data_IF_685633749847
#
_entry.id   IF_685633749847
#
_cell.length_a   1.000
_cell.length_b   1.000
_cell.length_c   1.000
_cell.angle_alpha   90.00
_cell.angle_beta   90.00
_cell.angle_gamma   90.00
#
_symmetry.space_group_name_H-M   'P 1'
#
loop_
_entity.id
_entity.type
_entity.pdbx_description
1 polymer ?
#
# COMPACT_ATOMS: atom_id res chain seq x y z
N UNK A 1 0.20 21.66 34.76
CA UNK A 1 0.85 21.69 33.40
C UNK A 1 -0.27 21.31 32.78
N UNK A 2 -0.38 21.48 31.82
CA UNK A 2 -1.54 21.42 30.47
C UNK A 2 -0.40 20.80 29.68
N UNK A 3 -0.38 19.43 29.28
CA UNK A 3 0.19 18.51 28.27
C UNK A 3 -0.20 19.13 27.05
N UNK A 4 0.32 19.72 26.21
CA UNK A 4 0.13 19.51 24.71
C UNK A 4 -0.45 18.43 23.92
N UNK A 5 -1.60 18.03 23.81
CA UNK A 5 -1.77 16.89 23.03
C UNK A 5 -1.37 16.76 21.48
N UNK A 6 -0.70 15.60 21.24
CA UNK A 6 0.11 15.58 20.30
C UNK A 6 -0.50 14.68 19.07
N UNK A 7 -0.09 14.44 17.94
CA UNK A 7 -0.10 13.07 17.05
C UNK A 7 0.93 12.57 17.18
N UNK A 8 1.15 11.46 17.20
CA UNK A 8 2.23 10.24 16.88
C UNK A 8 1.71 9.72 15.51
N UNK A 9 2.63 9.67 14.50
CA UNK A 9 2.58 8.68 13.39
C UNK A 9 3.47 7.61 13.23
N UNK A 10 3.19 6.29 13.29
CA UNK A 10 4.54 5.29 12.81
C UNK A 10 4.03 4.37 12.06
N UNK A 11 5.18 4.50 11.25
CA UNK A 11 5.28 3.68 9.88
C UNK A 11 5.33 2.48 10.53
N UNK A 12 4.91 0.84 9.56
CA UNK A 12 4.83 -0.32 10.26
C UNK A 12 6.17 -0.95 9.78
N UNK A 13 6.51 -0.64 8.26
CA UNK A 13 7.68 -1.72 7.49
C UNK A 13 8.91 -0.92 8.11
N UNK A 14 9.71 -2.17 9.06
CA UNK A 14 11.11 -1.44 9.42
C UNK A 14 10.70 -0.40 10.33
N UNK A 15 9.91 0.05 11.25
CA UNK A 15 9.52 0.50 12.07
C UNK A 15 8.62 0.51 13.61
N UNK A 16 7.89 0.07 13.38
CA UNK A 16 6.98 -1.11 14.35
C UNK A 16 7.08 -2.68 14.03
N UNK A 17 7.16 -3.14 13.22
CA UNK A 17 7.63 -4.62 12.43
C UNK A 17 8.97 -4.39 12.35
N UNK A 18 9.83 -5.40 13.37
CA UNK A 18 10.71 -5.79 13.30
C UNK A 18 11.65 -6.36 11.78
N UNK A 19 13.06 -6.01 11.62
CA UNK A 19 13.52 -6.18 10.16
C UNK A 19 14.68 -7.14 10.34
N UNK A 20 14.29 -8.30 11.41
CA UNK A 20 15.26 -9.16 11.95
C UNK A 20 15.09 -10.80 10.80
N UNK A 21 13.71 -10.36 9.82
CA UNK A 21 13.37 -11.44 9.22
C UNK A 21 11.96 -12.46 10.16
N UNK A 22 11.93 -12.34 11.00
CA UNK A 22 11.15 -12.64 11.95
C UNK A 22 9.81 -11.30 12.10
N UNK A 23 9.80 -10.65 11.67
CA UNK A 23 8.78 -9.73 11.08
C UNK A 23 7.34 -9.51 11.98
N UNK A 24 7.65 -9.25 13.55
CA UNK A 24 6.90 -9.10 14.69
C UNK A 24 6.55 -7.95 14.82
N UNK A 25 5.76 -7.69 15.71
CA UNK A 25 5.20 -6.36 16.61
C UNK A 25 5.70 -6.67 18.10
N UNK A 26 6.84 -6.00 18.90
CA UNK A 26 7.37 -6.13 20.01
C UNK A 26 5.92 -5.78 20.90
N UNK A 27 6.33 -6.38 22.08
CA UNK A 27 5.34 -6.00 23.14
C UNK A 27 5.57 -5.08 23.36
N UNK A 28 6.67 -4.29 23.93
CA UNK A 28 7.53 -3.20 24.04
C UNK A 28 6.87 -1.63 23.69
N UNK A 29 6.64 -2.22 21.80
CA UNK A 29 6.45 -0.88 21.47
C UNK A 29 4.71 -0.92 21.72
N UNK A 30 3.76 -1.70 21.85
CA UNK A 30 2.22 -2.14 22.29
C UNK A 30 2.52 -0.92 23.30
N UNK A 31 3.09 -1.62 24.48
CA UNK A 31 3.20 -0.86 25.66
C UNK A 31 3.34 0.70 25.39
N UNK A 32 4.19 0.92 24.73
CA UNK A 32 4.62 2.35 24.71
C UNK A 32 3.42 3.49 23.95
N UNK A 33 3.20 2.83 23.00
CA UNK A 33 1.35 3.60 22.54
C UNK A 33 0.57 3.54 23.56
N UNK A 34 0.61 2.70 24.03
CA UNK A 34 -0.69 2.44 24.92
C UNK A 34 -0.62 3.94 25.80
N UNK A 35 0.91 3.70 26.66
CA UNK A 35 1.44 5.17 27.25
C UNK A 35 1.23 6.55 27.00
N UNK A 36 1.43 6.61 25.54
CA UNK A 36 1.72 8.07 24.83
C UNK A 36 -0.40 7.91 24.98
N UNK A 37 -0.99 7.34 24.59
CA UNK A 37 -2.41 7.12 24.55
C UNK A 37 -3.08 7.78 25.74
N UNK A 38 -2.62 6.94 27.11
CA UNK A 38 -2.98 7.14 28.33
C UNK A 38 -2.43 8.88 28.98
N UNK A 39 -1.34 9.28 28.46
CA UNK A 39 -0.93 10.83 28.45
C UNK A 39 -1.89 11.49 27.52
N UNK A 40 -2.38 11.42 26.76
CA UNK A 40 -3.62 12.38 26.10
C UNK A 40 -3.22 12.47 24.49
N UNK A 41 -2.05 11.69 24.19
CA UNK A 41 -1.95 11.75 22.88
C UNK A 41 -2.72 11.06 21.94
N UNK A 42 -2.37 10.93 20.58
CA UNK A 42 -3.28 10.33 19.46
C UNK A 42 -2.04 9.60 18.97
N UNK A 43 -2.17 8.30 18.43
CA UNK A 43 -1.53 7.03 18.02
C UNK A 43 -1.73 6.68 16.45
N UNK A 44 -1.32 6.85 15.29
CA UNK A 44 -1.52 7.18 14.06
C UNK A 44 -0.56 6.14 13.21
N UNK A 45 -1.25 5.18 12.59
CA UNK A 45 -0.26 4.39 11.68
C UNK A 45 0.08 5.41 9.97
N UNK A 46 0.80 5.17 10.01
CA UNK A 46 1.13 6.16 8.73
C UNK A 46 1.85 4.89 7.30
N UNK A 47 1.40 4.59 6.85
CA UNK A 47 1.86 3.33 6.02
C UNK A 47 1.93 3.41 4.25
N UNK A 48 2.87 3.35 3.40
CA UNK A 48 2.29 2.69 1.98
C UNK A 48 1.57 1.57 2.05
N UNK A 49 0.77 0.93 2.75
CA UNK A 49 0.00 -0.39 2.67
C UNK A 49 -1.33 -0.03 2.63
N UNK A 50 -2.14 0.10 2.20
CA UNK A 50 -3.49 -0.39 1.54
C UNK A 50 -3.98 -0.65 2.79
N UNK A 51 -4.84 -0.64 3.22
CA UNK A 51 -5.98 -0.67 4.80
C UNK A 51 -6.05 -2.36 5.07
N UNK A 52 -6.28 -3.03 3.84
CA UNK A 52 -6.42 -4.87 3.87
C UNK A 52 -5.17 -5.16 3.98
N UNK A 53 -4.43 -4.50 4.09
CA UNK A 53 -2.78 -5.35 4.20
C UNK A 53 -2.32 -4.75 5.29
N UNK A 54 -2.83 -3.82 6.34
CA UNK A 54 -2.65 -4.09 7.56
C UNK A 54 -3.44 -5.10 8.10
N UNK A 55 -2.27 -6.00 9.08
CA UNK A 55 -2.41 -7.17 9.97
C UNK A 55 -3.50 -6.85 11.14
N UNK A 56 -3.82 -7.76 11.54
CA UNK A 56 -5.23 -7.63 12.35
C UNK A 56 -4.40 -7.52 13.42
N UNK A 57 -3.17 -7.88 14.15
CA UNK A 57 -2.07 -7.77 15.26
C UNK A 57 -2.14 -6.29 15.61
N UNK A 58 -1.75 -5.45 14.09
CA UNK A 58 -1.73 -3.81 13.99
C UNK A 58 -2.61 -3.46 14.27
N UNK A 59 -4.02 -3.81 13.52
CA UNK A 59 -5.55 -3.23 13.62
C UNK A 59 -5.93 -2.83 15.33
N UNK A 60 -5.40 -4.56 15.54
CA UNK A 60 -6.06 -4.44 16.99
C UNK A 60 -4.83 -3.70 18.13
N UNK A 61 -3.82 -3.07 18.10
CA UNK A 61 -3.01 -2.81 19.37
C UNK A 61 -3.21 -1.58 19.62
N UNK A 62 -4.37 -0.62 19.33
CA UNK A 62 -5.04 0.04 19.74
C UNK A 62 -5.05 1.85 19.15
N UNK A 63 -4.29 1.48 18.35
CA UNK A 63 -4.16 3.11 17.18
C UNK A 63 -5.17 3.69 17.24
N UNK A 64 -5.25 5.04 17.13
CA UNK A 64 -6.37 5.94 16.93
C UNK A 64 -7.04 6.15 15.98
N UNK A 65 -6.08 5.99 14.50
CA UNK A 65 -6.68 5.85 13.19
C UNK A 65 -4.95 5.53 12.10
N UNK A 66 -5.30 5.60 11.20
CA UNK A 66 -4.26 4.63 9.82
C UNK A 66 -4.70 5.33 9.19
N UNK A 67 -3.13 6.42 8.66
CA UNK A 67 -3.11 6.85 7.25
C UNK A 67 -2.55 5.88 6.09
N UNK A 68 -3.45 5.61 5.19
CA UNK A 68 -2.86 4.22 4.28
C UNK A 68 -2.61 4.46 2.88
N UNK A 69 -1.97 3.44 2.02
CA UNK A 69 -1.90 3.55 0.88
C UNK A 69 -1.07 4.95 0.64
N UNK A 70 0.04 5.29 0.80
CA UNK A 70 0.55 6.74 0.72
C UNK A 70 -0.29 8.06 1.07
N UNK A 71 -1.08 7.54 1.80
CA UNK A 71 -2.42 8.83 2.47
C UNK A 71 -3.30 8.77 1.65
N UNK A 72 -3.54 8.06 0.47
CA UNK A 72 -4.86 7.58 -0.31
C UNK A 72 -6.19 7.43 0.52
N UNK A 73 -6.24 6.88 1.96
CA UNK A 73 -7.17 6.45 2.98
C UNK A 73 -6.85 6.72 4.02
N UNK A 74 -7.62 7.33 4.72
CA UNK A 74 -7.68 7.97 6.18
C UNK A 74 -8.91 7.29 6.96
N UNK A 75 -8.46 6.63 8.35
CA UNK A 75 -9.64 6.12 9.02
C UNK A 75 -9.35 7.10 10.30
N UNK A 76 -10.00 6.92 11.04
CA UNK A 76 -10.32 7.74 12.48
C UNK A 76 -11.45 7.45 12.98
N UNK A 77 -10.99 6.59 14.24
CA UNK A 77 -11.86 6.10 15.50
C UNK A 77 -13.17 4.97 14.44
N UNK A 78 -12.77 4.50 13.75
CA UNK A 78 -12.99 3.10 12.93
C UNK A 78 -13.90 3.97 11.88
N UNK A 79 -13.47 4.86 11.37
CA UNK A 79 -14.17 5.94 10.17
C UNK A 79 -13.43 6.39 9.09
N UNK A 80 -14.16 6.06 8.13
CA UNK A 80 -13.09 6.93 6.84
C UNK A 80 -13.20 8.05 6.74
N UNK A 81 -12.47 9.03 7.12
CA UNK A 81 -12.76 10.44 7.04
C UNK A 81 -12.35 10.94 5.20
N UNK A 82 -11.00 10.22 4.82
CA UNK A 82 -10.83 10.57 3.41
C UNK A 82 -10.60 9.45 2.76
N UNK A 83 -11.23 9.05 1.50
CA UNK A 83 -10.76 8.02 0.51
C UNK A 83 -10.29 8.60 -0.74
N UNK A 84 -9.30 8.33 -1.20
CA UNK A 84 -9.12 8.92 -2.48
C UNK A 84 -9.69 7.72 -3.62
N UNK A 85 -10.91 8.07 -4.27
CA UNK A 85 -11.66 7.29 -5.20
C UNK A 85 -10.77 7.77 -6.88
N UNK A 86 -9.89 6.60 -7.17
CA UNK A 86 -9.33 6.16 -8.62
C UNK A 86 -10.22 6.46 -9.57
N UNK A 87 -10.62 7.49 -10.54
CA UNK A 87 -12.08 7.07 -11.22
C UNK A 87 -11.92 5.52 -12.58
N UNK A 88 -12.83 4.74 -12.55
CA UNK A 88 -12.65 3.56 -13.19
C UNK A 88 -11.85 3.14 -14.69
N UNK A 89 -12.53 4.59 -15.13
CA UNK A 89 -11.53 4.70 -16.80
C UNK A 89 -9.92 5.03 -16.73
N UNK A 90 -9.22 5.44 -15.34
CA UNK A 90 -7.56 5.94 -15.77
C UNK A 90 -7.37 4.52 -15.24
N UNK A 91 -8.23 3.37 -13.62
CA UNK A 91 -7.89 1.99 -13.44
C UNK A 91 -7.26 1.46 -14.65
N UNK A 92 -8.81 1.32 -15.27
CA UNK A 92 -8.87 0.51 -16.61
C UNK A 92 -7.86 0.73 -17.32
N UNK A 93 -7.72 2.42 -17.73
CA UNK A 93 -6.36 2.78 -18.72
C UNK A 93 -5.25 2.36 -18.09
N UNK A 94 -4.72 1.99 -17.35
CA UNK A 94 -3.42 1.50 -16.27
C UNK A 94 -3.12 0.24 -16.56
N UNK A 95 -4.58 -0.60 -16.02
CA UNK A 95 -4.01 -2.09 -16.51
C UNK A 95 -3.92 -2.71 -18.05
N UNK A 96 -4.78 -2.03 -18.93
CA UNK A 96 -4.56 -2.03 -20.12
C UNK A 96 -2.74 -1.86 -20.40
N UNK A 97 -2.38 -0.99 -19.87
CA UNK A 97 -0.92 -0.30 -20.13
C UNK A 97 0.01 -1.13 -19.66
N UNK A 98 0.17 -1.60 -18.89
CA UNK A 98 0.60 -2.71 -17.69
C UNK A 98 0.19 -3.80 -19.00
N UNK A 99 -0.45 -4.53 -19.63
CA UNK A 99 -0.30 -5.92 -20.14
C UNK A 99 0.47 -5.57 -21.51
N UNK A 100 -0.17 -4.37 -22.47
CA UNK A 100 0.76 -3.75 -23.43
C UNK A 100 2.11 -3.42 -23.28
N UNK A 101 2.41 -3.22 -22.23
CA UNK A 101 4.31 -2.78 -21.29
C UNK A 101 4.96 -4.32 -20.95
N UNK A 102 3.93 -5.44 -20.95
CA UNK A 102 4.61 -6.53 -19.93
C UNK A 102 5.15 -6.15 -19.07
N UNK A 103 4.36 -5.39 -18.01
CA UNK A 103 4.43 -5.14 -16.74
C UNK A 103 3.52 -6.15 -15.83
N UNK A 104 4.24 -7.00 -15.14
CA UNK A 104 3.51 -7.42 -13.93
C UNK A 104 2.59 -6.66 -13.04
N UNK A 105 1.90 -6.83 -12.71
CA UNK A 105 1.21 -5.80 -11.55
C UNK A 105 0.02 -6.19 -10.58
N UNK A 106 0.75 -5.60 -9.38
CA UNK A 106 -0.31 -6.02 -7.81
C UNK A 106 -0.88 -4.64 -8.15
N UNK A 107 -2.48 -4.95 -7.96
CA UNK A 107 -3.04 -3.57 -7.69
C UNK A 107 -3.63 -3.31 -6.11
N UNK A 108 -3.85 -2.59 -5.26
CA UNK A 108 -4.11 -2.52 -4.08
C UNK A 108 -5.31 -0.99 -3.85
N UNK A 109 -5.97 -1.68 -3.40
CA UNK A 109 -7.41 -1.11 -2.90
C UNK A 109 -7.33 -1.03 -1.55
N UNK A 110 -8.39 -0.15 -0.82
CA UNK A 110 -8.26 -0.04 0.66
C UNK A 110 -8.89 -1.71 1.27
N UNK A 111 -9.81 -2.03 0.36
CA UNK A 111 -10.29 -3.55 0.64
C UNK A 111 -9.84 -4.74 0.13
N UNK A 112 -8.86 -4.85 -1.15
CA UNK A 112 -8.43 -5.71 -1.76
C UNK A 112 -7.43 -5.52 -2.06
N UNK A 113 -6.57 -6.53 -3.09
CA UNK A 113 -5.52 -6.74 -3.35
C UNK A 113 -5.52 -7.44 -5.07
N UNK A 114 -5.32 -7.63 -6.21
CA UNK A 114 -5.55 -7.91 -6.98
C UNK A 114 -4.26 -8.10 -7.90
N UNK A 115 -4.45 -9.11 -9.29
CA UNK A 115 -3.44 -8.99 -10.06
C UNK A 115 -3.72 -8.92 -11.49
N UNK A 116 -3.03 -8.41 -12.16
CA UNK A 116 -2.98 -8.88 -13.65
C UNK A 116 -2.97 -10.54 -14.29
N UNK A 117 -2.60 -10.92 -15.01
CA UNK A 117 -2.09 -12.10 -15.78
C UNK A 117 -0.97 -11.96 -15.15
N UNK A 118 -0.01 -12.78 -15.21
CA UNK A 118 1.58 -12.61 -14.81
C UNK A 118 2.33 -12.62 -16.59
N UNK A 119 2.97 -12.32 -16.70
CA UNK A 119 3.97 -12.01 -17.70
C UNK A 119 5.75 -12.48 -17.71
N UNK A 120 6.21 -12.72 -16.50
CA UNK A 120 7.20 -12.86 -15.75
C UNK A 120 7.42 -14.22 -14.79
N UNK A 121 8.04 -14.56 -14.63
CA UNK A 121 8.61 -15.61 -13.73
C UNK A 121 9.19 -15.24 -12.73
N UNK A 122 8.92 -13.52 -11.68
CA UNK A 122 9.34 -13.11 -10.94
C UNK A 122 8.79 -13.92 -9.70
N UNK A 123 9.55 -14.39 -8.79
CA UNK A 123 9.72 -14.62 -7.72
C UNK A 123 9.05 -14.07 -6.35
N UNK A 124 9.68 -12.67 -6.36
CA UNK A 124 9.14 -11.90 -5.51
C UNK A 124 7.63 -11.91 -5.97
N UNK A 125 7.42 -11.85 -7.02
CA UNK A 125 5.95 -11.35 -7.27
C UNK A 125 4.77 -12.53 -6.80
N UNK A 126 5.71 -13.96 -7.00
CA UNK A 126 5.14 -15.23 -6.61
C UNK A 126 5.11 -15.02 -5.12
N UNK A 127 5.82 -15.03 -4.81
CA UNK A 127 6.01 -14.56 -3.14
C UNK A 127 5.37 -13.96 -2.23
N UNK A 128 4.93 -12.36 -3.17
CA UNK A 128 3.63 -11.50 -2.89
C UNK A 128 1.86 -11.81 -2.86
N UNK A 129 2.02 -12.74 -3.85
CA UNK A 129 0.81 -13.12 -4.11
C UNK A 129 0.42 -14.19 -3.50
N UNK A 130 1.49 -14.91 -3.12
CA UNK A 130 1.16 -16.35 -2.11
C UNK A 130 0.38 -15.64 -0.84
N UNK A 131 1.54 -14.78 -0.11
CA UNK A 131 1.31 -13.86 1.10
C UNK A 131 -0.18 -12.98 1.23
N UNK A 132 -0.57 -12.71 -0.06
CA UNK A 132 -1.49 -11.93 -0.26
C UNK A 132 -2.82 -12.76 -0.34
N UNK A 133 -2.87 -14.39 -1.29
CA UNK A 133 -3.59 -15.17 -0.79
C UNK A 133 -3.71 -15.72 0.96
N UNK A 134 -2.92 -15.85 1.51
CA UNK A 134 -2.78 -16.74 2.87
C UNK A 134 -3.61 -15.98 3.99
N UNK A 135 -3.30 -14.00 3.43
CA UNK A 135 -3.85 -13.35 4.18
C UNK A 135 -5.36 -13.15 4.16
N UNK A 136 -5.78 -13.64 2.99
CA UNK A 136 -7.51 -13.16 2.69
C UNK A 136 -7.86 -11.98 1.54
N UNK A 137 -6.60 -11.45 1.97
CA UNK A 137 -7.08 -10.04 0.79
C UNK A 137 -7.17 -9.82 -0.52
N UNK A 138 -6.47 -11.18 -0.90
CA UNK A 138 -5.80 -11.54 -2.37
C UNK A 138 -7.16 -11.73 -3.76
N UNK A 139 -7.92 -11.34 -4.01
CA UNK A 139 -8.51 -11.26 -4.85
C UNK A 139 -7.94 -11.84 -6.48
N UNK A 140 -8.28 -13.21 -6.82
CA UNK A 140 -8.15 -14.01 -8.45
C UNK A 140 -8.82 -13.05 -9.15
N UNK A 141 -8.38 -12.51 -10.27
CA UNK A 141 -9.35 -11.76 -10.51
C UNK A 141 -9.12 -12.09 -12.77
N UNK A 142 -9.29 -13.00 -13.49
CA UNK A 142 -9.10 -13.36 -14.69
C UNK A 142 -9.43 -12.22 -15.92
N UNK A 143 -10.16 -11.43 -15.44
CA UNK A 143 -10.00 -10.02 -16.30
C UNK A 143 -9.96 -8.21 -15.08
N UNK A 144 -9.26 -7.97 -14.92
CA UNK A 144 -8.96 -6.76 -14.18
C UNK A 144 -9.37 -5.77 -14.20
N UNK A 145 -9.68 -5.42 -15.49
CA UNK A 145 -10.54 -4.27 -16.19
C UNK A 145 -11.94 -4.22 -16.45
N UNK A 146 -12.49 -5.27 -15.66
CA UNK A 146 -13.50 -5.44 -15.32
C UNK A 146 -14.29 -4.88 -14.40
N UNK A 147 -14.46 -3.80 -13.77
CA UNK A 147 -15.30 -2.99 -12.44
C UNK A 147 -14.59 -2.79 -11.45
N UNK A 148 -12.59 -3.21 -11.81
CA UNK A 148 -12.11 -3.05 -10.76
C UNK A 148 -11.29 -1.16 -10.59
N UNK A 149 -11.06 -1.33 -9.50
CA UNK A 149 -10.42 0.19 -8.98
C UNK A 149 -9.77 -0.02 -7.79
N UNK A 150 -8.27 0.61 -8.10
CA UNK A 150 -7.41 0.90 -6.88
C UNK A 150 -6.95 2.17 -6.84
N UNK A 151 -6.05 2.51 -5.26
CA UNK A 151 -5.47 3.51 -5.01
C UNK A 151 -4.10 3.62 -5.48
N UNK A 152 -3.34 2.14 -5.57
CA UNK A 152 -1.99 2.47 -6.18
C UNK A 152 -1.52 0.94 -6.17
N UNK A 153 -0.72 0.95 -7.19
CA UNK A 153 -0.03 -0.09 -7.63
C UNK A 153 1.32 -0.55 -7.63
N UNK A 154 1.63 -1.73 -7.84
CA UNK A 154 3.41 -2.13 -7.52
C UNK A 154 3.53 -2.85 -9.09
N UNK A 155 4.88 -2.05 -9.97
CA UNK A 155 4.95 -3.04 -10.90
C UNK A 155 6.22 -3.67 -10.96
N UNK A 156 6.50 -4.94 -11.65
CA UNK A 156 7.73 -5.82 -11.99
C UNK A 156 8.08 -5.60 -13.53
N UNK A 157 9.49 -5.91 -13.78
CA UNK A 157 9.25 -5.91 -15.44
C UNK A 157 10.64 -6.43 -15.51
N UNK A 158 10.96 -6.72 -16.93
CA UNK A 158 12.29 -7.46 -17.36
C UNK A 158 13.14 -6.53 -17.34
N UNK A 159 14.35 -6.78 -16.59
CA UNK A 159 15.73 -5.72 -16.75
C UNK A 159 16.01 -5.01 -18.67
N UNK A 160 15.56 -5.74 -19.50
CA UNK A 160 15.87 -5.01 -20.51
C UNK A 160 14.74 -4.61 -21.65
N UNK A 161 13.64 -4.75 -20.65
CA UNK A 161 12.00 -4.27 -21.25
C UNK A 161 11.92 -2.90 -22.17
N UNK A 162 12.13 -2.93 -23.59
CA UNK A 162 12.29 -1.86 -24.43
C UNK A 162 11.23 -0.76 -23.36
N UNK A 163 9.96 -1.21 -23.04
CA UNK A 163 8.94 -0.21 -22.70
C UNK A 163 8.88 0.14 -21.55
N UNK A 164 9.98 0.31 -20.72
CA UNK A 164 10.07 1.46 -19.28
C UNK A 164 9.83 2.88 -19.44
N UNK A 165 10.38 3.57 -20.20
CA UNK A 165 10.73 4.83 -20.59
C UNK A 165 9.35 4.97 -20.96
N UNK A 166 8.32 4.41 -22.07
CA UNK A 166 6.75 4.42 -22.50
C UNK A 166 5.74 4.04 -21.26
N UNK A 167 5.85 3.20 -20.32
CA UNK A 167 5.38 2.99 -19.22
C UNK A 167 5.32 4.43 -18.25
N UNK A 168 6.74 4.87 -17.96
CA UNK A 168 7.07 6.27 -16.68
C UNK A 168 6.18 7.41 -17.67
N UNK A 169 6.73 7.49 -19.31
CA UNK A 169 5.74 8.55 -19.60
C UNK A 169 4.33 8.40 -19.65
N UNK A 170 3.65 7.16 -19.84
CA UNK A 170 2.21 7.01 -19.35
C UNK A 170 1.84 7.41 -18.02
N UNK A 171 2.73 7.40 -17.39
CA UNK A 171 2.31 7.53 -15.89
C UNK A 171 2.51 8.69 -15.08
N UNK A 172 3.27 9.54 -15.70
CA UNK A 172 3.67 11.15 -15.53
C UNK A 172 2.20 11.97 -15.57
N UNK A 173 1.29 11.66 -16.03
CA UNK A 173 0.01 12.52 -15.79
C UNK A 173 -0.51 12.92 -14.49
N UNK A 174 -1.07 11.34 -14.30
CA UNK A 174 -1.45 11.01 -12.84
C UNK A 174 -1.22 10.58 -11.46
N UNK A 175 0.03 9.84 -11.90
CA UNK A 175 1.18 9.15 -10.95
C UNK A 175 2.46 9.43 -11.09
N UNK A 176 2.80 9.10 -9.90
CA UNK A 176 4.24 9.12 -9.30
C UNK A 176 4.46 7.79 -9.36
N UNK A 177 5.95 7.69 -10.28
CA UNK A 177 6.72 6.40 -10.13
C UNK A 177 7.90 6.13 -9.53
N UNK A 178 7.86 5.38 -8.56
CA UNK A 178 8.98 5.11 -7.69
C UNK A 178 9.76 3.72 -7.76
N UNK A 179 11.04 3.83 -8.11
CA UNK A 179 11.74 3.44 -8.85
C UNK A 179 12.04 1.98 -7.09
N UNK A 180 11.87 0.65 -7.09
CA UNK A 180 12.37 -0.14 -5.96
C UNK A 180 13.84 -0.51 -6.30
N UNK A 181 14.14 -1.66 -5.44
CA UNK A 181 15.35 -2.21 -5.90
C UNK A 181 14.92 -3.77 -6.68
N UNK A 182 16.05 -3.17 -7.69
CA UNK A 182 15.31 -4.78 -8.79
C UNK A 182 14.73 -4.08 -9.92
N UNK A 183 14.00 -4.16 -10.72
CA UNK A 183 13.27 -4.49 -11.76
C UNK A 183 12.01 -4.14 -10.96
N UNK A 184 11.78 -3.21 -10.17
CA UNK A 184 10.39 -3.36 -9.31
C UNK A 184 9.86 -1.85 -8.75
N UNK A 185 8.95 -1.01 -9.12
CA UNK A 185 8.61 -0.10 -8.81
C UNK A 185 6.91 0.09 -8.13
N UNK A 186 7.14 0.90 -6.97
CA UNK A 186 6.02 1.62 -6.88
C UNK A 186 5.31 2.77 -7.41
N UNK A 187 3.77 2.68 -7.19
CA UNK A 187 2.99 3.80 -8.43
C UNK A 187 2.16 4.25 -7.65
N UNK A 188 2.04 5.98 -7.34
CA UNK A 188 1.49 6.28 -6.76
C UNK A 188 0.37 7.26 -7.03
N UNK A 189 -0.74 7.87 -7.01
CA UNK A 189 -1.52 9.12 -7.41
C UNK A 189 -0.93 10.39 -7.04
N UNK A 190 -0.80 11.35 -8.10
CA UNK A 190 0.14 12.28 -7.72
C UNK A 190 -0.57 13.55 -6.63
N UNK A 191 0.08 14.06 -5.86
CA UNK A 191 -0.91 14.52 -4.51
C UNK A 191 -0.56 14.01 -3.20
N UNK A 192 -0.36 12.65 -3.03
CA UNK A 192 -0.48 11.70 -2.00
C UNK A 192 0.95 11.10 -1.89
N UNK A 193 1.35 11.57 -0.48
CA UNK A 193 2.14 10.82 0.01
C UNK A 193 2.24 10.75 1.56
N UNK A 194 3.22 10.13 2.07
CA UNK A 194 2.90 9.75 3.91
C UNK A 194 3.34 11.23 4.52
N UNK A 195 3.82 12.85 3.79
CA UNK A 195 3.93 13.78 4.25
C UNK A 195 2.63 14.50 3.87
N UNK A 196 1.64 14.66 3.02
CA UNK A 196 0.64 15.12 2.72
C UNK A 196 -0.68 14.85 3.52
#
# INVERSE_FOLDING_TARGET
MNKTRKILFFDIDGTLITDDGKRYFPDSAKEAIQKARENGHLAFINTGRVFCNVTEEIRSAGFDGFVCGCGTHIVYNGETLFHHDTPYEVCAGVIRKCREYKMDAVYEHADKVFTSAAFSDNEHLKELISYFKATSTYMENDDPANDQIFDKFCAWYDADTPYLEAFKKYLEKDYMYIQREGNFCEVVPKGYTKAT
#
